data_IF_394643195182
#
_entry.id   IF_394643195182
#
_cell.length_a   1.000
_cell.length_b   1.000
_cell.length_c   1.000
_cell.angle_alpha   90.00
_cell.angle_beta   90.00
_cell.angle_gamma   90.00
#
_symmetry.space_group_name_H-M   'P 1'
#
loop_
_entity.id
_entity.type
_entity.pdbx_description
1 polymer ?
#
# COMPACT_ATOMS: atom_id res chain seq x y z
N UNK A 1 17.42 -4.09 12.12
CA UNK A 1 16.47 -2.55 12.50
C UNK A 1 15.48 -2.80 11.03
N UNK A 2 15.93 -3.13 10.03
CA UNK A 2 15.39 -3.36 8.93
C UNK A 2 13.48 -4.86 9.36
N UNK A 3 14.13 -5.46 10.20
CA UNK A 3 12.91 -6.52 10.25
C UNK A 3 11.51 -6.22 11.03
N UNK A 4 12.22 -5.15 11.71
CA UNK A 4 11.28 -4.78 12.59
C UNK A 4 10.51 -3.39 11.59
N UNK A 5 11.13 -2.80 11.23
CA UNK A 5 10.27 -2.01 9.88
C UNK A 5 9.19 -3.06 8.98
N UNK A 6 10.04 -4.00 8.31
CA UNK A 6 9.55 -4.44 7.29
C UNK A 6 8.33 -5.31 8.22
N UNK A 7 8.36 -5.73 9.18
CA UNK A 7 6.90 -5.88 10.14
C UNK A 7 5.56 -4.73 10.43
N UNK A 8 6.99 -3.58 10.71
CA UNK A 8 5.69 -3.04 10.72
C UNK A 8 4.62 -1.97 9.47
N UNK A 9 5.37 -2.24 8.11
CA UNK A 9 4.63 -1.65 6.93
C UNK A 9 3.99 -2.96 6.57
N UNK A 10 4.36 -4.16 6.90
CA UNK A 10 3.75 -5.49 6.69
C UNK A 10 2.01 -5.16 7.45
N UNK A 11 1.96 -5.02 8.58
CA UNK A 11 0.87 -4.65 9.13
C UNK A 11 0.32 -3.65 9.03
N UNK A 12 0.91 -2.46 8.57
CA UNK A 12 -0.25 -1.45 7.84
C UNK A 12 -0.74 -1.89 6.86
N UNK A 13 -0.22 -2.37 6.08
CA UNK A 13 -0.85 -2.98 4.49
C UNK A 13 -2.48 -4.09 4.98
N UNK A 14 -1.86 -4.85 6.28
CA UNK A 14 -2.63 -5.92 6.60
C UNK A 14 -3.94 -4.98 7.11
N UNK A 15 -3.43 -3.71 7.56
CA UNK A 15 -4.81 -3.14 8.18
C UNK A 15 -5.75 -2.00 6.24
N UNK A 16 -5.28 -1.90 5.53
CA UNK A 16 -5.50 -1.47 4.78
C UNK A 16 -6.13 -2.52 3.75
N UNK A 17 -5.52 -4.06 3.78
CA UNK A 17 -6.47 -4.73 3.32
C UNK A 17 -8.14 -5.24 3.59
N UNK A 18 -7.86 -4.86 5.30
CA UNK A 18 -9.10 -4.76 6.10
C UNK A 18 -10.24 -3.97 5.89
N UNK A 19 -9.76 -2.98 5.14
CA UNK A 19 -10.19 -1.69 5.28
C UNK A 19 -11.16 -1.28 3.49
N UNK A 20 -10.05 -2.27 2.58
CA UNK A 20 -10.39 -2.66 0.98
C UNK A 20 -10.05 -3.79 0.73
N UNK A 21 -10.35 -4.36 1.14
CA UNK A 21 -10.98 -5.87 0.99
C UNK A 21 -11.04 -6.14 -0.83
N UNK A 22 -10.15 -6.91 -1.28
CA UNK A 22 -10.77 -7.68 -2.58
C UNK A 22 -12.09 -7.23 -3.38
N UNK A 23 -12.98 -7.74 -2.39
CA UNK A 23 -14.51 -8.42 -3.01
C UNK A 23 -14.75 -6.50 -2.93
N UNK A 24 -14.51 -5.71 -2.40
CA UNK A 24 -14.97 -3.91 -1.85
C UNK A 24 -14.46 -3.59 -3.22
N UNK A 25 -12.74 -3.60 -3.45
CA UNK A 25 -12.62 -3.19 -4.83
C UNK A 25 -13.26 -3.53 -6.20
N UNK A 26 -13.75 -4.86 -6.27
CA UNK A 26 -14.22 -5.09 -7.11
C UNK A 26 -15.51 -4.95 -7.69
N UNK A 27 -16.07 -4.08 -6.33
CA UNK A 27 -18.10 -3.70 -6.25
C UNK A 27 -17.32 -2.23 -7.01
N UNK A 28 -16.50 -1.61 -6.95
CA UNK A 28 -16.04 -0.67 -8.27
C UNK A 28 -16.45 -0.56 -9.89
N UNK A 29 -17.03 -0.01 -10.86
CA UNK A 29 -17.19 -0.74 -11.80
C UNK A 29 -15.69 -0.74 -12.66
N UNK A 30 -14.67 0.28 -12.28
CA UNK A 30 -13.89 0.07 -12.72
C UNK A 30 -12.48 -1.18 -12.78
N UNK A 31 -12.75 -1.61 -11.67
CA UNK A 31 -12.24 -2.85 -10.94
C UNK A 31 -12.61 -3.87 -10.84
N UNK A 32 -14.22 -4.22 -11.67
CA UNK A 32 -15.00 -5.18 -11.58
C UNK A 32 -14.54 -6.76 -11.88
N UNK A 33 -13.18 -6.95 -13.36
CA UNK A 33 -12.69 -8.03 -13.49
C UNK A 33 -10.91 -7.55 -12.90
N UNK A 34 -11.19 -7.14 -11.92
CA UNK A 34 -9.44 -7.47 -11.27
C UNK A 34 -9.48 -8.25 -10.52
N UNK A 35 -8.33 -9.21 -11.32
CA UNK A 35 -7.94 -10.86 -10.74
C UNK A 35 -7.77 -10.47 -9.35
N UNK A 36 -7.50 -11.51 -8.48
CA UNK A 36 -6.98 -11.78 -7.03
C UNK A 36 -5.29 -11.25 -6.94
N UNK A 37 -4.14 -11.46 -7.99
CA UNK A 37 -2.97 -11.57 -8.43
C UNK A 37 -2.99 -9.83 -8.78
N UNK A 38 -3.99 -9.23 -9.45
CA UNK A 38 -3.75 -8.09 -9.72
C UNK A 38 -3.90 -7.15 -8.50
N UNK A 39 -4.83 -7.48 -8.09
CA UNK A 39 -5.05 -6.65 -6.47
C UNK A 39 -3.90 -6.48 -5.65
N UNK A 40 -3.52 -7.97 -5.75
CA UNK A 40 -2.10 -8.07 -4.68
C UNK A 40 -0.78 -7.03 -5.22
N UNK A 41 -1.07 -7.17 -6.46
CA UNK A 41 -0.08 -6.17 -7.50
C UNK A 41 -0.27 -4.91 -6.90
N UNK A 42 -1.47 -4.30 -6.84
CA UNK A 42 -2.26 -3.20 -6.29
C UNK A 42 -2.12 -2.32 -5.57
N UNK A 43 -2.12 -3.52 -4.51
CA UNK A 43 -1.76 -3.27 -2.62
C UNK A 43 -0.47 -2.97 -2.50
N UNK A 44 0.89 -3.78 -3.19
CA UNK A 44 2.05 -3.64 -3.36
C UNK A 44 2.79 -2.51 -3.87
N UNK A 45 2.07 -2.10 -4.99
CA UNK A 45 2.55 -1.20 -5.65
C UNK A 45 2.19 0.18 -5.47
N UNK A 46 0.98 0.45 -4.13
CA UNK A 46 0.56 1.42 -3.31
C UNK A 46 1.19 1.38 -2.45
N UNK A 47 1.85 0.51 -1.60
CA UNK A 47 2.37 0.45 -0.37
C UNK A 47 3.82 1.21 -0.89
N UNK A 48 4.54 0.99 -2.13
CA UNK A 48 6.16 1.37 -2.38
C UNK A 48 5.82 2.58 -3.00
N UNK A 49 4.31 3.45 -3.42
CA UNK A 49 4.14 5.02 -4.08
C UNK A 49 4.31 5.64 -2.37
N UNK A 50 3.62 5.12 -1.59
CA UNK A 50 2.98 5.63 -0.30
C UNK A 50 4.76 6.05 0.46
N UNK A 51 5.05 4.81 0.46
CA UNK A 51 7.01 4.70 1.03
C UNK A 51 8.06 5.92 0.46
N UNK A 52 7.58 6.09 -1.01
CA UNK A 52 8.34 7.11 -1.85
C UNK A 52 8.29 8.72 -1.41
N UNK A 53 6.46 8.65 -1.58
CA UNK A 53 5.88 9.92 -1.09
C UNK A 53 6.40 10.03 0.47
N UNK A 54 6.55 9.85 1.35
CA UNK A 54 6.48 9.50 2.93
C UNK A 54 8.36 9.54 2.78
N UNK A 55 9.04 8.94 2.08
CA UNK A 55 10.74 9.52 2.42
C UNK A 55 10.93 10.72 1.50
N UNK A 56 10.15 11.41 0.70
CA UNK A 56 10.70 12.43 -0.46
C UNK A 56 10.07 14.01 0.46
N UNK A 57 8.95 13.16 1.47
CA UNK A 57 8.44 14.45 2.51
C UNK A 57 9.35 14.62 3.34
N UNK A 58 9.69 13.77 3.95
CA UNK A 58 11.14 13.60 5.14
C UNK A 58 12.13 14.03 4.76
N UNK A 59 12.78 14.18 3.94
CA UNK A 59 14.05 14.24 2.86
C UNK A 59 13.96 15.89 2.66
N UNK A 60 12.56 16.72 2.25
CA UNK A 60 12.74 17.58 2.20
C UNK A 60 12.30 18.77 3.13
N UNK A 61 12.12 18.11 4.75
CA UNK A 61 12.41 18.72 5.28
C UNK A 61 13.22 18.28 6.60
N UNK A 62 14.20 17.55 6.15
CA UNK A 62 15.29 18.07 6.40
C UNK A 62 16.34 18.48 6.25
N UNK A 63 16.18 18.91 4.88
CA UNK A 63 16.83 19.90 3.94
C UNK A 63 17.08 21.44 4.39
N UNK A 64 15.83 22.00 5.24
CA UNK A 64 15.83 23.29 6.23
C UNK A 64 16.61 22.63 7.68
#
# INVERSE_FOLDING_TARGET
MEERENKNIEEATERVKKRLPFEKIRSIPKFKDLSLEDYEKLMKNTETIALLILKTFIFKNKSE
#
